data_IF_513666185739
#
_entry.id   IF_513666185739
#
_cell.length_a   1.000
_cell.length_b   1.000
_cell.length_c   1.000
_cell.angle_alpha   90.00
_cell.angle_beta   90.00
_cell.angle_gamma   90.00
#
_symmetry.space_group_name_H-M   'P 1'
#
loop_
_entity.id
_entity.type
_entity.pdbx_description
1 polymer ?
#
# COMPACT_ATOMS: atom_id res chain seq x y z
N UNK A 1 -38.20 19.30 7.59
CA UNK A 1 -38.53 18.18 6.86
C UNK A 1 -37.65 18.41 6.05
N UNK A 2 -36.25 17.38 6.29
CA UNK A 2 -35.30 17.58 5.55
C UNK A 2 -35.93 16.41 4.12
N UNK A 3 -35.98 17.58 2.72
CA UNK A 3 -35.97 16.88 1.36
C UNK A 3 -34.89 15.80 1.09
N UNK A 4 -35.31 14.37 0.52
CA UNK A 4 -34.72 13.93 -0.08
C UNK A 4 -34.00 14.74 -0.72
N UNK A 5 -32.38 14.79 -1.22
CA UNK A 5 -32.16 15.32 -2.23
C UNK A 5 -31.71 14.47 -3.26
N UNK A 6 -31.83 13.06 -3.33
CA UNK A 6 -31.73 11.64 -4.36
C UNK A 6 -32.60 12.17 -5.75
N UNK A 7 -34.06 12.72 -5.28
CA UNK A 7 -34.58 12.86 -6.57
C UNK A 7 -34.52 13.51 -7.44
N UNK A 8 -33.55 14.79 -7.04
CA UNK A 8 -33.44 15.81 -7.87
C UNK A 8 -32.34 14.94 -9.09
N UNK A 9 -32.49 15.20 -10.54
CA UNK A 9 -31.59 15.23 -11.47
C UNK A 9 -30.21 15.38 -11.87
N UNK A 10 -30.76 16.39 -11.09
CA UNK A 10 -28.84 17.46 -10.90
C UNK A 10 -27.93 16.91 -9.91
N UNK A 11 -28.52 16.39 -8.93
CA UNK A 11 -27.59 15.32 -7.65
C UNK A 11 -26.85 14.79 -8.68
N UNK A 12 -27.32 13.65 -9.27
CA UNK A 12 -26.11 12.53 -9.58
C UNK A 12 -25.49 13.25 -11.21
N UNK A 13 -25.73 14.73 -11.96
CA UNK A 13 -24.59 15.61 -12.16
C UNK A 13 -23.85 15.87 -11.23
N UNK A 14 -23.95 16.41 -10.10
CA UNK A 14 -22.81 16.95 -8.95
C UNK A 14 -22.29 15.97 -8.92
N UNK A 15 -22.52 14.82 -8.17
CA UNK A 15 -22.45 13.58 -7.98
C UNK A 15 -20.91 13.09 -9.02
N UNK A 16 -21.33 12.47 -9.96
CA UNK A 16 -20.25 12.22 -11.43
C UNK A 16 -19.22 13.47 -11.23
N UNK A 17 -19.41 14.88 -11.35
CA UNK A 17 -18.49 16.06 -11.41
C UNK A 17 -17.25 15.70 -10.50
N UNK A 18 -17.94 14.91 -9.24
CA UNK A 18 -17.25 15.19 -8.18
C UNK A 18 -16.37 14.35 -7.93
N UNK A 19 -16.70 13.03 -9.11
CA UNK A 19 -15.91 11.88 -8.85
C UNK A 19 -14.42 12.37 -10.32
N UNK A 20 -15.57 12.62 -10.52
CA UNK A 20 -14.26 12.95 -12.08
C UNK A 20 -13.44 14.04 -11.54
N UNK A 21 -13.42 14.64 -10.80
CA UNK A 21 -12.10 15.63 -10.02
C UNK A 21 -10.70 14.46 -9.21
N UNK A 22 -11.66 13.73 -8.84
CA UNK A 22 -10.42 12.90 -7.56
C UNK A 22 -9.93 11.83 -9.04
N UNK A 23 -10.70 11.43 -10.20
CA UNK A 23 -10.36 11.07 -11.53
C UNK A 23 -8.75 11.72 -12.17
N UNK A 24 -9.35 13.02 -12.18
CA UNK A 24 -8.64 13.73 -12.61
C UNK A 24 -7.41 14.41 -12.11
N UNK A 25 -7.01 13.71 -10.97
CA UNK A 25 -5.73 14.09 -10.05
C UNK A 25 -5.50 15.18 -9.18
N UNK A 26 -6.55 15.10 -9.23
CA UNK A 26 -7.61 16.74 -7.93
C UNK A 26 -7.42 15.76 -6.24
N UNK A 27 -6.74 16.21 -5.87
CA UNK A 27 -6.19 15.44 -4.03
C UNK A 27 -6.75 16.62 -3.58
N UNK A 28 -8.15 16.22 -2.41
CA UNK A 28 -8.26 17.00 -1.67
C UNK A 28 -6.93 17.15 -0.65
N UNK A 29 -6.98 18.40 -0.27
CA UNK A 29 -6.16 18.16 1.48
C UNK A 29 -6.68 17.80 2.70
N UNK A 30 -6.46 16.87 3.61
CA UNK A 30 -7.21 17.52 5.07
C UNK A 30 -6.15 18.74 6.06
N UNK A 31 -7.11 19.65 6.03
CA UNK A 31 -6.33 20.69 6.88
C UNK A 31 -6.45 20.28 8.36
N UNK A 32 -7.96 19.85 8.81
CA UNK A 32 -8.26 19.02 10.18
C UNK A 32 -9.48 18.11 10.40
N UNK A 33 -9.67 17.55 11.31
CA UNK A 33 -10.56 16.66 11.02
C UNK A 33 -12.15 16.79 10.43
N UNK A 34 -12.31 18.03 10.38
CA UNK A 34 -13.38 18.81 9.72
C UNK A 34 -13.13 19.12 8.56
N UNK A 35 -12.03 19.53 8.27
CA UNK A 35 -11.98 20.86 7.58
C UNK A 35 -10.80 20.31 5.89
N UNK A 36 -11.42 20.36 5.16
CA UNK A 36 -10.54 19.94 3.51
C UNK A 36 -10.47 21.20 2.57
N UNK A 37 -9.18 21.34 1.92
CA UNK A 37 -8.83 22.04 0.77
C UNK A 37 -9.22 21.31 0.15
N UNK A 38 -9.87 22.03 -1.35
CA UNK A 38 -9.83 21.56 -2.66
C UNK A 38 -9.64 22.19 -3.99
N UNK A 39 -8.36 21.93 -4.85
CA UNK A 39 -8.27 23.20 -5.49
C UNK A 39 -9.79 22.87 -6.70
N UNK A 40 -9.73 23.85 -7.44
CA UNK A 40 -10.64 24.30 -8.66
C UNK A 40 -10.07 23.69 -9.89
N UNK A 41 -11.39 22.89 -10.54
CA UNK A 41 -10.31 22.19 -11.87
C UNK A 41 -10.18 23.41 -13.12
N UNK A 42 -10.50 24.50 -12.36
CA UNK A 42 -10.05 25.27 -13.68
C UNK A 42 -9.82 26.61 -13.49
N UNK A 43 -9.61 26.92 -12.17
CA UNK A 43 -9.03 28.35 -11.72
C UNK A 43 -7.95 27.70 -10.67
N UNK A 44 -6.91 29.05 -10.96
CA UNK A 44 -6.01 28.60 -10.33
C UNK A 44 -6.54 29.46 -8.35
N UNK A 45 -7.91 28.56 -7.91
CA UNK A 45 -8.06 28.86 -6.53
C UNK A 45 -8.58 27.83 -5.85
N UNK A 46 -8.73 27.62 -4.82
CA UNK A 46 -8.67 26.83 -3.79
C UNK A 46 -10.18 26.77 -2.74
N UNK A 47 -10.79 25.82 -2.78
CA UNK A 47 -12.11 26.02 -1.76
C UNK A 47 -12.27 25.09 -0.58
N UNK A 48 -12.70 25.49 0.52
CA UNK A 48 -12.77 25.08 1.91
C UNK A 48 -13.66 24.59 1.93
N UNK A 49 -13.95 22.54 2.26
CA UNK A 49 -15.22 22.25 2.17
C UNK A 49 -15.00 21.82 4.13
N UNK A 50 -16.28 22.18 5.10
CA UNK A 50 -16.36 21.93 6.59
C UNK A 50 -17.09 21.21 6.67
N UNK A 51 -17.37 19.89 7.89
CA UNK A 51 -18.12 19.06 7.65
C UNK A 51 -18.90 19.38 9.42
N UNK A 52 -19.97 20.04 9.46
CA UNK A 52 -20.61 20.43 10.82
C UNK A 52 -22.10 19.97 11.17
N UNK A 53 -21.68 19.06 12.37
CA UNK A 53 -23.03 18.01 13.10
C UNK A 53 -24.00 17.73 12.28
N UNK A 54 -23.40 16.72 10.56
CA UNK A 54 -24.28 15.59 9.96
C UNK A 54 -23.99 17.09 8.45
N UNK A 55 -23.78 17.88 8.58
CA UNK A 55 -23.97 18.61 7.82
C UNK A 55 -22.96 19.74 6.68
N UNK A 56 -22.83 19.76 5.72
CA UNK A 56 -21.61 19.83 4.74
C UNK A 56 -21.76 21.21 3.79
N UNK A 57 -20.61 22.12 4.30
CA UNK A 57 -20.23 23.61 3.67
C UNK A 57 -19.74 23.41 2.98
N UNK A 58 -19.84 24.52 1.55
CA UNK A 58 -18.45 24.73 1.01
C UNK A 58 -18.61 26.21 0.89
N UNK A 59 -16.94 26.52 0.38
CA UNK A 59 -17.10 28.15 0.37
C UNK A 59 -17.44 28.43 -1.39
N UNK A 60 -17.60 27.23 -2.27
CA UNK A 60 -17.14 27.32 -4.07
C UNK A 60 -18.96 28.31 -3.91
N UNK A 61 -18.77 29.14 -5.42
CA UNK A 61 -20.37 29.11 -6.08
C UNK A 61 -20.84 28.36 -5.86
N UNK A 62 -21.59 27.22 -6.53
CA UNK A 62 -22.39 26.66 -7.09
C UNK A 62 -23.33 25.68 -5.08
N UNK A 63 -22.19 26.19 -4.30
CA UNK A 63 -22.98 25.68 -3.17
C UNK A 63 -23.72 27.23 -2.06
N UNK A 64 -22.90 28.11 -2.32
CA UNK A 64 -22.99 29.40 -1.65
C UNK A 64 -24.43 30.00 -2.29
N UNK A 65 -24.77 29.95 -3.80
CA UNK A 65 -25.79 30.12 -4.03
C UNK A 65 -27.21 28.93 -3.88
N UNK A 66 -26.75 28.09 -4.33
CA UNK A 66 -27.85 26.97 -4.10
C UNK A 66 -28.13 26.29 -2.80
N UNK A 67 -27.29 26.04 -1.95
CA UNK A 67 -27.13 25.62 -0.94
C UNK A 67 -27.70 23.88 -0.44
N UNK A 68 -27.29 23.40 -2.20
CA UNK A 68 -27.48 21.55 -2.19
C UNK A 68 -25.46 21.29 -2.07
N UNK A 69 -25.69 20.27 -2.15
CA UNK A 69 -24.53 19.65 -1.96
C UNK A 69 -23.42 19.32 -3.34
N UNK A 70 -22.86 20.03 -3.65
CA UNK A 70 -21.66 20.58 -4.66
C UNK A 70 -21.19 19.24 -4.98
N UNK A 71 -20.08 19.41 -6.23
CA UNK A 71 -19.39 18.61 -6.84
C UNK A 71 -17.75 18.45 -5.90
N UNK A 72 -17.28 19.37 -5.48
CA UNK A 72 -16.63 19.83 -4.01
C UNK A 72 -16.98 18.52 -3.29
N UNK A 73 -18.25 19.17 -2.35
CA UNK A 73 -18.46 17.86 -1.07
C UNK A 73 -18.66 16.38 -1.81
N UNK A 74 -19.21 16.12 -2.26
CA UNK A 74 -19.22 14.57 -3.15
C UNK A 74 -17.50 14.50 -3.24
N UNK A 75 -16.50 15.27 -4.35
CA UNK A 75 -15.10 14.24 -3.91
C UNK A 75 -14.38 14.65 -2.69
N UNK A 76 -14.55 15.04 -1.63
CA UNK A 76 -14.10 15.27 -0.79
C UNK A 76 -14.70 14.15 0.37
N UNK A 77 -16.03 14.02 0.40
CA UNK A 77 -16.47 12.42 1.15
C UNK A 77 -16.07 11.69 -0.25
N UNK A 78 -16.18 11.33 -1.33
CA UNK A 78 -15.25 10.36 -1.98
C UNK A 78 -13.78 9.62 -1.44
N UNK A 79 -12.81 11.06 -1.47
CA UNK A 79 -11.77 10.55 -1.46
C UNK A 79 -11.80 10.07 0.36
N UNK A 80 -12.08 10.88 1.36
CA UNK A 80 -12.59 10.00 2.53
C UNK A 80 -13.03 9.02 2.83
N UNK A 81 -13.86 8.32 1.56
CA UNK A 81 -13.97 6.65 1.45
C UNK A 81 -13.22 5.74 0.96
N UNK A 82 -12.08 6.42 -0.06
CA UNK A 82 -11.52 5.92 -0.36
C UNK A 82 -9.90 5.67 0.40
N UNK A 83 -9.88 6.35 1.28
CA UNK A 83 -8.28 6.88 2.33
C UNK A 83 -9.10 6.05 2.98
N UNK A 84 -9.90 5.73 3.75
CA UNK A 84 -10.31 4.58 4.32
C UNK A 84 -9.85 3.10 4.20
N UNK A 85 -10.88 2.69 2.88
CA UNK A 85 -10.31 1.79 2.42
C UNK A 85 -9.14 0.99 2.08
N UNK A 86 -8.31 2.53 1.94
CA UNK A 86 -6.88 2.12 1.95
C UNK A 86 -6.43 1.82 3.03
N UNK A 87 -6.48 2.70 4.00
CA UNK A 87 -6.17 2.09 5.83
C UNK A 87 -6.83 0.81 6.28
N UNK A 88 -7.42 0.62 5.45
CA UNK A 88 -7.98 -0.86 5.96
C UNK A 88 -7.38 -2.07 5.79
N UNK A 89 -7.17 -1.91 3.70
CA UNK A 89 -6.22 -2.84 3.04
C UNK A 89 -4.95 -3.07 3.71
N UNK A 90 -4.54 -1.88 3.64
CA UNK A 90 -3.37 -1.91 4.24
C UNK A 90 -3.62 -2.53 5.94
N UNK A 91 -4.46 -2.20 6.68
CA UNK A 91 -4.73 -3.17 7.63
C UNK A 91 -3.95 -4.82 7.54
N UNK A 92 -5.30 -5.62 6.36
CA UNK A 92 -5.03 -6.16 6.17
C UNK A 92 -3.66 -7.03 5.54
N UNK A 93 -2.90 -6.67 4.74
CA UNK A 93 -1.62 -6.53 4.23
C UNK A 93 -0.83 -6.44 5.63
N UNK A 94 -0.89 -5.61 6.38
CA UNK A 94 0.10 -5.44 7.13
C UNK A 94 0.10 -6.79 8.25
N UNK A 95 -0.86 -7.36 9.14
CA UNK A 95 -1.21 -8.49 9.10
C UNK A 95 -0.24 -9.66 8.72
N UNK A 96 -0.03 -9.59 7.18
CA UNK A 96 0.85 -10.61 6.52
C UNK A 96 1.78 -10.19 6.16
N UNK A 97 2.58 -8.49 6.53
CA UNK A 97 3.83 -7.76 6.25
C UNK A 97 4.12 -7.84 7.85
N UNK A 98 3.41 -7.88 9.28
CA UNK A 98 3.77 -7.40 10.75
C UNK A 98 4.54 -8.72 10.69
N UNK A 99 4.75 -9.61 10.20
CA UNK A 99 5.25 -10.97 10.74
C UNK A 99 6.67 -10.75 10.09
N UNK A 100 6.99 -9.84 9.19
CA UNK A 100 8.73 -9.39 8.75
C UNK A 100 9.13 -8.27 9.48
N UNK A 101 8.82 -7.76 10.85
CA UNK A 101 9.63 -6.92 11.77
C UNK A 101 10.22 -8.72 11.89
N UNK A 102 11.75 -9.08 11.65
CA UNK A 102 12.86 -10.22 12.42
C UNK A 102 12.96 -10.05 13.66
N UNK A 103 12.06 -10.42 14.03
CA UNK A 103 12.40 -10.28 15.99
C UNK A 103 12.95 -11.57 15.72
N UNK A 104 14.65 -12.01 15.56
CA UNK A 104 15.06 -13.49 15.54
C UNK A 104 14.21 -14.18 16.66
N UNK A 105 13.37 -15.15 16.02
CA UNK A 105 12.93 -16.05 16.94
C UNK A 105 13.57 -17.49 16.77
N UNK A 106 13.44 -18.18 18.17
CA UNK A 106 13.98 -19.45 17.89
C UNK A 106 13.21 -20.97 17.24
N UNK A 107 13.61 -21.23 15.71
CA UNK A 107 12.93 -21.91 15.50
C UNK A 107 12.79 -23.55 15.73
N UNK A 108 13.51 -23.60 16.93
CA UNK A 108 13.03 -24.68 17.70
C UNK A 108 11.68 -24.17 18.79
N UNK A 109 11.70 -24.02 19.25
CA UNK A 109 10.62 -23.46 20.74
C UNK A 109 10.22 -22.39 20.60
N UNK A 110 10.17 -21.25 19.34
CA UNK A 110 9.27 -19.85 19.41
C UNK A 110 9.75 -18.94 20.51
N UNK A 111 10.74 -19.08 21.21
CA UNK A 111 11.25 -18.19 22.42
C UNK A 111 12.26 -17.11 21.78
N UNK A 112 11.83 -16.10 22.26
CA UNK A 112 12.73 -14.48 21.79
C UNK A 112 14.22 -14.54 22.26
N UNK A 113 14.49 -14.93 23.88
CA UNK A 113 15.57 -15.30 24.30
C UNK A 113 17.20 -15.86 23.67
N UNK A 114 17.32 -14.92 22.88
CA UNK A 114 18.32 -15.04 21.99
C UNK A 114 19.36 -14.52 21.76
N UNK A 115 20.88 -15.04 21.69
CA UNK A 115 21.92 -14.33 21.91
C UNK A 115 23.05 -14.24 20.50
N UNK A 116 23.66 -13.56 19.76
CA UNK A 116 24.33 -13.90 18.75
C UNK A 116 26.02 -14.94 18.55
N UNK A 117 26.26 -15.43 18.65
CA UNK A 117 27.06 -16.71 19.01
C UNK A 117 28.21 -16.89 18.18
N UNK A 118 28.02 -17.23 16.97
CA UNK A 118 29.45 -16.30 15.73
C UNK A 118 28.69 -16.63 14.59
N UNK A 119 29.67 -16.85 13.31
CA UNK A 119 29.49 -16.63 12.20
C UNK A 119 29.42 -18.22 11.42
N UNK A 120 28.73 -18.41 10.75
CA UNK A 120 29.39 -19.81 9.63
C UNK A 120 28.85 -19.84 8.47
N UNK A 121 29.47 -19.85 7.33
CA UNK A 121 29.91 -20.17 5.82
C UNK A 121 28.96 -18.28 6.19
N UNK A 122 30.07 -17.22 6.13
CA UNK A 122 28.95 -16.15 6.29
C UNK A 122 28.34 -15.25 6.38
N UNK A 123 27.29 -16.68 7.51
CA UNK A 123 26.25 -16.59 7.58
C UNK A 123 26.17 -16.45 9.50
N UNK A 124 25.20 -15.28 10.11
CA UNK A 124 25.29 -14.83 11.20
C UNK A 124 24.24 -16.77 12.21
N UNK A 125 25.13 -17.05 12.94
CA UNK A 125 24.69 -17.86 13.95
C UNK A 125 24.27 -17.50 15.28
N UNK A 126 23.09 -17.72 15.57
CA UNK A 126 22.40 -17.37 17.16
C UNK A 126 22.16 -18.55 17.69
N UNK A 127 22.42 -18.47 19.24
CA UNK A 127 21.77 -19.52 20.58
C UNK A 127 20.65 -19.06 20.83
N UNK A 128 19.97 -19.91 21.31
CA UNK A 128 18.61 -20.04 22.51
C UNK A 128 18.52 -20.57 23.44
N UNK A 129 18.90 -19.53 24.60
CA UNK A 129 18.61 -20.00 26.00
C UNK A 129 18.23 -20.86 26.34
N UNK A 130 16.74 -20.44 25.75
CA UNK A 130 15.61 -21.53 25.93
C UNK A 130 15.44 -23.41 26.17
N UNK A 131 16.08 -22.99 24.52
CA UNK A 131 16.13 -24.78 24.10
C UNK A 131 17.51 -25.48 23.85
N UNK A 132 18.38 -24.41 24.49
CA UNK A 132 19.98 -24.66 24.18
C UNK A 132 20.59 -25.29 22.83
N UNK A 133 19.82 -24.89 21.52
CA UNK A 133 20.22 -24.76 20.56
C UNK A 133 20.48 -23.92 19.46
N UNK A 134 21.35 -24.18 18.60
CA UNK A 134 22.55 -23.31 17.74
C UNK A 134 21.29 -23.17 16.56
N UNK A 135 21.11 -22.03 15.92
CA UNK A 135 20.44 -21.40 14.57
C UNK A 135 20.98 -20.57 13.45
N UNK A 136 20.51 -20.98 12.32
CA UNK A 136 20.70 -19.75 11.81
C UNK A 136 19.41 -19.09 11.13
N UNK A 137 18.91 -17.66 11.60
CA UNK A 137 17.55 -17.32 11.44
C UNK A 137 17.39 -17.61 9.69
N UNK A 138 16.50 -18.53 9.28
CA UNK A 138 16.25 -18.38 8.08
C UNK A 138 14.56 -17.09 7.53
N UNK A 139 15.08 -16.32 6.70
CA UNK A 139 14.44 -15.44 6.71
C UNK A 139 12.78 -16.10 5.52
N UNK A 140 12.23 -16.74 5.88
CA UNK A 140 10.86 -17.79 5.67
C UNK A 140 11.17 -18.44 4.56
N UNK A 141 12.63 -19.02 4.01
CA UNK A 141 12.81 -19.44 3.06
C UNK A 141 13.75 -20.70 3.15
N UNK A 142 13.40 -21.15 4.22
CA UNK A 142 14.14 -22.65 4.89
C UNK A 142 14.33 -23.93 3.23
N UNK A 143 15.30 -23.74 2.84
CA UNK A 143 15.32 -25.78 1.97
C UNK A 143 14.64 -24.67 0.10
N UNK A 144 15.10 -23.39 0.09
CA UNK A 144 14.68 -23.02 -1.21
C UNK A 144 15.79 -22.71 -1.87
N UNK A 145 16.37 -23.20 -2.93
CA UNK A 145 17.58 -23.24 -4.13
C UNK A 145 17.71 -22.09 -4.47
N UNK A 146 16.24 -20.94 -4.57
CA UNK A 146 16.19 -19.78 -4.95
C UNK A 146 15.32 -18.56 -4.21
N UNK A 147 16.34 -17.67 -4.02
CA UNK A 147 15.33 -16.54 -3.54
C UNK A 147 13.83 -16.12 -4.04
N UNK A 148 12.75 -15.71 -3.11
CA UNK A 148 11.60 -15.63 -3.55
C UNK A 148 11.62 -14.62 -4.19
N UNK A 149 11.86 -13.79 -4.69
CA UNK A 149 12.10 -12.59 -5.59
C UNK A 149 12.06 -12.83 -6.70
N UNK A 150 13.26 -13.84 -6.88
CA UNK A 150 13.44 -14.85 -8.23
C UNK A 150 11.97 -15.45 -8.73
N UNK A 151 11.49 -16.37 -7.49
CA UNK A 151 10.28 -17.21 -7.62
C UNK A 151 9.29 -16.34 -8.42
N UNK A 152 8.86 -15.34 -7.15
CA UNK A 152 7.39 -14.71 -7.29
C UNK A 152 7.82 -13.53 -9.07
N UNK A 153 9.15 -13.40 -9.36
CA UNK A 153 9.30 -12.62 -10.92
C UNK A 153 8.90 -13.27 -11.74
N UNK A 154 9.60 -14.59 -11.90
CA UNK A 154 9.29 -15.81 -12.85
C UNK A 154 7.94 -15.86 -12.88
N UNK A 155 7.19 -16.47 -11.43
CA UNK A 155 5.72 -16.67 -12.40
C UNK A 155 5.11 -15.12 -12.85
N UNK A 156 5.33 -14.02 -12.62
CA UNK A 156 4.15 -12.91 -12.63
C UNK A 156 4.76 -12.80 -14.47
N UNK A 157 6.09 -13.03 -14.70
CA UNK A 157 6.59 -12.96 -16.00
C UNK A 157 5.66 -14.13 -17.08
N UNK A 158 5.74 -15.38 -16.07
CA UNK A 158 5.10 -16.78 -16.96
C UNK A 158 3.56 -15.96 -16.91
N UNK A 159 2.60 -15.58 -16.16
CA UNK A 159 1.40 -15.31 -16.26
C UNK A 159 1.07 -13.85 -17.21
N UNK A 160 2.19 -13.17 -17.75
CA UNK A 160 2.81 -12.13 -18.80
C UNK A 160 2.75 -12.92 -20.12
N UNK A 161 2.37 -13.94 -20.37
CA UNK A 161 2.84 -14.69 -21.70
C UNK A 161 4.11 -14.79 -21.95
N UNK A 162 5.25 -14.78 -20.84
CA UNK A 162 6.82 -14.14 -21.55
C UNK A 162 6.96 -15.65 -21.75
N UNK A 163 7.46 -16.03 -22.74
CA UNK A 163 8.52 -17.02 -23.68
C UNK A 163 9.40 -17.39 -22.12
N UNK A 164 9.59 -18.71 -21.88
CA UNK A 164 10.81 -19.14 -20.68
C UNK A 164 11.90 -19.02 -21.36
N UNK A 165 12.16 -18.55 -22.31
CA UNK A 165 13.62 -18.23 -22.96
C UNK A 165 13.79 -17.08 -22.52
N UNK A 166 12.49 -15.93 -22.87
CA UNK A 166 12.88 -14.20 -22.13
C UNK A 166 12.99 -14.26 -21.25
N UNK A 167 12.27 -15.06 -20.02
CA UNK A 167 11.78 -15.69 -18.71
C UNK A 167 13.60 -15.80 -18.04
N UNK A 168 14.46 -16.45 -18.67
CA UNK A 168 15.68 -16.72 -18.59
C UNK A 168 16.63 -16.03 -18.83
N UNK A 169 16.23 -15.21 -19.73
CA UNK A 169 17.32 -14.12 -20.35
C UNK A 169 16.77 -13.10 -19.63
N UNK A 170 15.54 -12.59 -19.00
CA UNK A 170 15.19 -11.27 -18.20
C UNK A 170 15.96 -11.85 -16.68
N UNK A 171 16.02 -13.16 -16.06
CA UNK A 171 16.39 -13.14 -15.00
C UNK A 171 18.31 -13.41 -15.29
N UNK A 172 19.01 -13.74 -16.26
CA UNK A 172 20.50 -13.40 -16.54
C UNK A 172 20.75 -11.83 -16.40
N UNK A 173 19.92 -10.80 -17.08
CA UNK A 173 20.66 -9.43 -17.19
C UNK A 173 20.56 -9.14 -15.81
N UNK A 174 21.54 -8.37 -15.68
CA UNK A 174 21.89 -7.40 -14.75
C UNK A 174 20.93 -6.28 -14.61
N UNK A 175 19.77 -6.73 -14.27
CA UNK A 175 19.60 -5.38 -13.57
C UNK A 175 19.64 -4.38 -13.45
N UNK A 176 19.83 -3.32 -13.14
CA UNK A 176 20.68 -2.14 -12.31
C UNK A 176 20.12 -2.07 -10.93
N UNK A 177 20.58 -3.14 -10.26
CA UNK A 177 20.28 -3.41 -8.60
C UNK A 177 21.59 -4.31 -8.45
N UNK A 178 22.53 -4.22 -8.93
CA UNK A 178 23.55 -5.00 -7.67
C UNK A 178 23.56 -6.62 -7.44
N UNK A 179 23.06 -7.82 -8.14
CA UNK A 179 22.95 -9.18 -7.76
C UNK A 179 24.26 -9.40 -7.88
N UNK A 180 25.06 -9.42 -6.58
CA UNK A 180 26.35 -10.33 -6.45
C UNK A 180 25.86 -11.71 -5.84
N UNK A 181 26.63 -12.98 -6.01
CA UNK A 181 26.82 -14.50 -5.40
C UNK A 181 25.24 -15.10 -6.21
N UNK A 182 25.76 -15.51 -7.28
CA UNK A 182 25.57 -17.31 -7.77
C UNK A 182 26.22 -17.28 -8.91
N UNK A 183 27.24 -17.49 -9.01
CA UNK A 183 27.62 -18.14 -10.10
C UNK A 183 29.65 -18.74 -9.46
N UNK A 184 29.69 -19.71 -8.37
CA UNK A 184 30.66 -20.65 -8.28
C UNK A 184 29.90 -21.72 -7.58
N UNK A 185 30.07 -22.64 -8.45
CA UNK A 185 29.41 -24.31 -7.44
C UNK A 185 28.09 -25.18 -8.48
N UNK A 186 29.05 -25.23 -9.76
CA UNK A 186 28.93 -26.03 -10.83
C UNK A 186 29.93 -26.55 -11.61
N UNK A 187 31.34 -26.98 -10.82
CA UNK A 187 31.90 -27.58 -11.83
C UNK A 187 32.81 -28.35 -10.33
N UNK A 188 32.64 -29.20 -9.64
CA UNK A 188 33.01 -30.67 -9.34
C UNK A 188 31.82 -31.69 -9.24
#
# INVERSE_FOLDING_TARGET
MTRDESENPEYSKRLLRGHQLIENGIEPKQLSQNKYEIPSQSKDLNYIVTSYANSWNCTCPDYQYRHVTCKHIHAVVLWQKLSKKLEEDHKEKSVFATSLKPGIACKFCGSSKIIKYGKANNKQVYFCKSCARKFVPNEGFEGMKYDPRIVTTTLDLYFKDVSLRKIADHLKQPTSRRWHFFYETFLC
#
